data_IF_884891039863
#
_entry.id   IF_884891039863
#
_cell.length_a   1.000
_cell.length_b   1.000
_cell.length_c   1.000
_cell.angle_alpha   90.00
_cell.angle_beta   90.00
_cell.angle_gamma   90.00
#
_symmetry.space_group_name_H-M   'P 1'
#
loop_
_entity.id
_entity.type
_entity.pdbx_description
1 polymer ?
#
# COMPACT_ATOMS: atom_id res chain seq x y z
N UNK A 1 -5.10 -0.25 -50.37
CA UNK A 1 -5.55 1.07 -49.65
C UNK A 1 -6.78 0.63 -48.64
N UNK A 2 -6.41 0.48 -47.32
CA UNK A 2 -7.06 -0.39 -46.33
C UNK A 2 -7.14 1.18 -45.22
N UNK A 3 -8.90 1.28 -45.71
CA UNK A 3 -9.84 1.96 -44.77
C UNK A 3 -9.38 1.40 -43.68
N UNK A 4 -8.95 2.20 -42.15
CA UNK A 4 -9.17 2.54 -41.06
C UNK A 4 -9.89 3.61 -40.68
N UNK A 5 -11.26 3.43 -40.76
CA UNK A 5 -12.16 4.21 -40.38
C UNK A 5 -13.33 3.11 -39.43
N UNK A 6 -13.28 2.88 -37.81
CA UNK A 6 -14.27 2.60 -37.16
C UNK A 6 -13.72 3.07 -35.77
N UNK A 7 -12.73 4.04 -35.50
CA UNK A 7 -12.63 4.53 -34.31
C UNK A 7 -13.93 5.04 -33.88
N UNK A 8 -15.15 4.02 -33.43
CA UNK A 8 -16.23 4.37 -32.35
C UNK A 8 -14.97 4.86 -31.34
N UNK A 9 -15.43 6.05 -30.50
CA UNK A 9 -15.46 6.37 -29.23
C UNK A 9 -15.64 5.17 -28.22
N UNK A 10 -15.05 4.10 -27.91
CA UNK A 10 -15.40 3.53 -26.58
C UNK A 10 -15.28 3.81 -25.44
N UNK A 11 -15.79 4.89 -25.12
CA UNK A 11 -15.96 5.36 -24.44
C UNK A 11 -15.83 4.16 -23.03
N UNK A 12 -14.71 4.24 -22.57
CA UNK A 12 -14.56 2.76 -21.95
C UNK A 12 -14.69 3.31 -20.06
N UNK A 13 -15.97 3.36 -20.22
CA UNK A 13 -16.40 2.98 -18.98
C UNK A 13 -15.96 2.24 -17.91
N UNK A 14 -14.80 2.21 -17.57
CA UNK A 14 -14.53 0.75 -16.99
C UNK A 14 -15.04 1.24 -15.29
N UNK A 15 -16.00 0.20 -15.20
CA UNK A 15 -16.83 -0.06 -13.79
C UNK A 15 -15.99 -0.31 -12.66
N UNK A 16 -16.05 0.68 -11.92
CA UNK A 16 -14.77 0.43 -10.70
C UNK A 16 -14.65 -0.78 -10.15
N UNK A 17 -14.14 -1.80 -10.28
CA UNK A 17 -13.98 -3.30 -10.09
C UNK A 17 -13.28 -3.51 -9.11
N UNK A 18 -12.04 -2.74 -8.90
CA UNK A 18 -11.10 -3.62 -7.83
C UNK A 18 -9.75 -2.13 -7.48
N UNK A 19 -10.39 -1.56 -6.25
CA UNK A 19 -9.30 -0.13 -5.93
C UNK A 19 -7.81 -0.93 -5.37
N UNK A 20 -6.67 -0.19 -6.46
CA UNK A 20 -5.16 -0.79 -5.56
C UNK A 20 -4.61 0.34 -5.72
N UNK A 21 -4.80 0.60 -4.25
CA UNK A 21 -4.36 2.38 -3.80
C UNK A 21 -2.76 2.21 -3.22
N UNK A 22 -2.16 3.12 -3.31
CA UNK A 22 -0.95 3.48 -2.41
C UNK A 22 -1.22 4.89 -1.69
N UNK A 23 -1.00 5.26 -0.46
CA UNK A 23 -1.21 6.25 0.53
C UNK A 23 -0.01 6.60 0.54
N UNK A 24 1.04 7.78 0.26
CA UNK A 24 2.15 8.08 0.61
C UNK A 24 1.78 9.48 1.90
N UNK A 25 2.59 9.29 2.34
CA UNK A 25 2.71 10.78 3.54
C UNK A 25 3.74 10.62 4.60
N UNK A 26 3.89 11.78 5.34
CA UNK A 26 4.64 12.02 6.57
C UNK A 26 4.11 10.88 7.65
N UNK A 27 4.85 10.74 8.63
CA UNK A 27 4.54 10.15 9.97
C UNK A 27 3.37 10.85 10.86
N UNK A 28 2.59 10.09 11.24
CA UNK A 28 1.34 10.75 11.59
C UNK A 28 0.13 11.61 11.14
N UNK A 29 0.54 11.10 9.47
CA UNK A 29 -0.44 12.50 8.44
C UNK A 29 -1.97 12.43 8.60
N UNK A 30 -2.46 11.14 8.89
CA UNK A 30 -3.90 10.84 9.07
C UNK A 30 -3.93 9.67 7.95
N UNK A 31 -2.52 8.73 7.31
CA UNK A 31 -2.52 8.10 6.23
C UNK A 31 -3.61 6.57 7.07
N UNK A 32 -3.56 5.86 8.20
CA UNK A 32 -4.22 4.77 8.78
C UNK A 32 -5.76 5.12 8.85
N UNK A 33 -6.19 6.41 9.22
CA UNK A 33 -7.35 6.49 9.00
C UNK A 33 -7.91 7.09 7.86
N UNK A 34 -6.86 7.44 6.61
CA UNK A 34 -7.28 7.88 5.26
C UNK A 34 -7.86 6.04 4.80
N UNK A 35 -6.73 5.14 4.67
CA UNK A 35 -6.89 3.94 4.58
C UNK A 35 -7.96 3.03 5.02
N UNK A 36 -8.42 3.34 6.58
CA UNK A 36 -9.70 2.98 7.72
C UNK A 36 -11.19 3.52 6.47
N UNK A 37 -11.21 4.50 5.77
CA UNK A 37 -12.36 4.80 4.93
C UNK A 37 -12.41 4.03 3.88
N UNK A 38 -11.60 2.81 3.75
CA UNK A 38 -11.94 2.31 2.22
C UNK A 38 -13.38 1.13 2.50
N UNK A 39 -13.91 0.89 1.03
CA UNK A 39 -14.67 -0.03 0.76
C UNK A 39 -15.00 -0.99 2.13
N UNK A 40 -15.93 -1.31 2.67
CA UNK A 40 -16.09 -3.16 3.16
C UNK A 40 -17.12 -3.29 3.03
N UNK A 41 -17.31 -3.46 1.52
CA UNK A 41 -18.28 -4.29 0.51
C UNK A 41 -17.67 -4.56 -0.85
N UNK A 42 -17.79 -5.22 -1.75
CA UNK A 42 -17.82 -4.84 -3.09
C UNK A 42 -18.77 -5.36 -3.49
N UNK A 43 -18.86 -4.96 -4.80
CA UNK A 43 -20.11 -5.15 -5.64
C UNK A 43 -18.96 -5.59 -7.66
N UNK A 44 -19.92 -6.38 -8.24
CA UNK A 44 -19.20 -6.59 -9.74
C UNK A 44 -19.40 -5.61 -10.67
N UNK A 45 -19.09 -6.06 -11.71
CA UNK A 45 -19.22 -4.75 -12.93
C UNK A 45 -20.47 -4.72 -13.36
N UNK A 46 -22.00 -5.18 -12.63
CA UNK A 46 -23.23 -5.26 -12.89
C UNK A 46 -23.54 -4.43 -11.83
N UNK A 47 -22.67 -4.07 -11.07
CA UNK A 47 -23.02 -3.48 -9.45
C UNK A 47 -23.62 -4.14 -8.76
N UNK A 48 -23.83 -5.42 -9.02
CA UNK A 48 -24.58 -6.30 -8.40
C UNK A 48 -23.68 -6.66 -6.68
N UNK A 49 -24.25 -6.19 -5.78
CA UNK A 49 -23.87 -6.61 -4.17
C UNK A 49 -22.71 -8.15 -4.29
N UNK A 50 -21.66 -7.96 -3.85
CA UNK A 50 -21.08 -9.65 -3.56
C UNK A 50 -20.94 -9.85 -1.89
N UNK A 51 -21.79 -10.72 -1.93
CA UNK A 51 -21.81 -10.72 0.23
C UNK A 51 -20.84 -11.72 0.78
N UNK A 52 -19.83 -12.22 -0.09
CA UNK A 52 -18.70 -12.84 0.05
C UNK A 52 -17.69 -11.66 0.51
N UNK A 53 -17.77 -10.94 0.27
CA UNK A 53 -16.61 -9.53 0.27
C UNK A 53 -17.07 -8.91 1.84
N UNK A 54 -16.46 -8.56 2.83
CA UNK A 54 -16.98 -7.79 3.57
C UNK A 54 -16.17 -7.66 4.95
N UNK A 55 -16.51 -6.25 5.19
CA UNK A 55 -14.87 -5.52 5.71
C UNK A 55 -13.80 -5.26 5.66
N UNK A 56 -13.05 -4.69 6.46
CA UNK A 56 -11.66 -4.33 6.22
C UNK A 56 -10.58 -5.25 7.42
N UNK A 57 -9.70 -5.85 6.31
CA UNK A 57 -8.26 -6.45 7.51
C UNK A 57 -7.41 -5.28 7.25
N UNK A 58 -6.85 -5.15 8.39
CA UNK A 58 -5.87 -4.08 8.57
C UNK A 58 -4.41 -4.94 9.14
N UNK A 59 -3.35 -5.26 8.13
CA UNK A 59 -2.16 -5.44 8.49
C UNK A 59 -1.33 -4.91 8.94
N UNK A 60 -1.03 -4.18 10.61
CA UNK A 60 -0.78 -3.40 11.12
C UNK A 60 1.02 -3.75 10.94
N UNK A 61 1.93 -3.21 10.92
CA UNK A 61 3.15 -3.64 10.86
C UNK A 61 3.94 -2.33 11.85
N UNK A 62 3.08 -0.95 11.89
CA UNK A 62 3.74 0.24 12.78
C UNK A 62 3.55 -0.30 14.21
N UNK A 63 2.92 -0.86 14.72
CA UNK A 63 2.11 -1.26 16.45
C UNK A 63 1.06 0.03 16.60
N UNK A 64 0.82 0.91 15.36
CA UNK A 64 -0.45 1.72 15.82
C UNK A 64 -1.35 1.73 15.65
N UNK A 65 -2.17 0.67 15.55
CA UNK A 65 -3.29 0.69 14.90
C UNK A 65 -4.84 1.19 15.85
N UNK A 66 -4.00 1.66 17.22
CA UNK A 66 -4.76 2.17 18.69
C UNK A 66 -6.06 3.74 17.38
N UNK A 67 -5.49 4.05 16.72
CA UNK A 67 -6.12 4.84 16.29
C UNK A 67 -7.28 4.68 15.39
N UNK A 68 -7.61 3.38 15.20
CA UNK A 68 -8.25 2.08 14.32
C UNK A 68 -9.33 2.12 15.33
N UNK A 69 -8.87 2.05 17.00
CA UNK A 69 -10.06 1.00 17.23
C UNK A 69 -11.66 1.75 17.68
N UNK A 70 -12.81 0.98 17.64
CA UNK A 70 -13.80 1.20 17.41
C UNK A 70 -14.48 1.81 16.31
N UNK A 71 -13.54 1.22 15.06
CA UNK A 71 -13.89 1.34 14.09
C UNK A 71 -14.42 0.51 13.51
N UNK A 72 -15.75 0.46 13.08
CA UNK A 72 -16.91 -0.15 12.52
C UNK A 72 -16.39 -0.99 11.15
N UNK A 73 -16.47 -3.00 11.46
CA UNK A 73 -16.29 -3.00 10.19
C UNK A 73 -14.90 -3.72 9.84
N UNK A 74 -13.90 -2.90 10.80
CA UNK A 74 -12.34 -2.77 10.78
C UNK A 74 -11.47 -3.91 11.64
N UNK A 75 -10.86 -5.17 11.01
CA UNK A 75 -10.49 -5.92 11.78
C UNK A 75 -8.81 -5.33 11.99
N UNK A 76 -8.14 -5.60 13.05
CA UNK A 76 -6.80 -5.35 12.67
C UNK A 76 -5.96 -6.51 13.09
N UNK A 77 -4.71 -6.62 13.11
CA UNK A 77 -3.97 -7.72 13.38
C UNK A 77 -2.38 -7.16 13.16
N UNK A 78 -1.61 -7.42 14.29
CA UNK A 78 -0.43 -6.64 14.27
C UNK A 78 0.86 -7.49 14.12
N UNK A 79 1.95 -7.18 13.22
CA UNK A 79 2.95 -7.86 12.45
C UNK A 79 3.97 -7.41 12.84
N UNK A 80 4.77 -7.70 14.47
CA UNK A 80 5.70 -7.15 14.52
C UNK A 80 6.75 -8.25 14.98
N UNK A 81 8.22 -8.59 14.86
CA UNK A 81 9.15 -9.15 15.29
C UNK A 81 9.37 -8.92 16.80
N UNK A 82 9.20 -10.02 17.47
CA UNK A 82 9.87 -9.32 19.01
C UNK A 82 11.18 -10.08 19.44
N UNK A 83 12.09 -10.60 18.16
CA UNK A 83 13.26 -11.16 17.77
C UNK A 83 13.96 -10.84 16.39
N UNK A 84 14.62 -9.95 16.57
CA UNK A 84 14.99 -10.07 15.32
C UNK A 84 16.20 -10.97 14.39
N UNK A 85 16.69 -11.95 15.34
CA UNK A 85 17.30 -13.30 15.03
C UNK A 85 16.04 -14.26 14.42
N UNK A 86 14.94 -14.67 14.96
CA UNK A 86 13.80 -15.34 14.47
C UNK A 86 12.90 -14.42 14.34
N UNK A 87 12.65 -13.99 13.21
CA UNK A 87 11.46 -13.26 12.73
C UNK A 87 10.34 -13.83 12.23
N UNK A 88 9.55 -13.39 12.61
CA UNK A 88 7.68 -14.30 12.50
C UNK A 88 7.30 -13.62 11.81
N UNK A 89 7.57 -11.93 11.63
CA UNK A 89 6.12 -11.35 11.19
C UNK A 89 5.71 -11.46 9.82
N UNK A 90 6.58 -11.47 8.76
CA UNK A 90 6.34 -12.07 7.54
C UNK A 90 5.87 -13.32 7.28
N UNK A 91 6.33 -14.43 7.84
CA UNK A 91 5.82 -15.85 7.72
C UNK A 91 4.04 -15.82 8.13
N UNK A 92 4.00 -15.11 9.12
CA UNK A 92 2.49 -15.22 10.23
C UNK A 92 1.39 -13.64 8.99
N UNK A 93 2.17 -13.37 8.20
CA UNK A 93 1.09 -12.61 7.62
C UNK A 93 0.89 -13.78 6.33
N UNK A 94 1.83 -14.73 5.61
CA UNK A 94 1.72 -15.00 4.59
C UNK A 94 0.70 -16.28 4.72
N UNK A 95 0.81 -16.85 6.39
CA UNK A 95 0.12 -17.63 6.44
C UNK A 95 -1.44 -17.39 6.68
N UNK A 96 -2.09 -15.89 7.03
CA UNK A 96 -2.72 -15.27 7.25
C UNK A 96 -3.50 -15.16 6.19
N UNK A 97 -2.73 -14.53 4.88
CA UNK A 97 -3.25 -14.23 3.39
C UNK A 97 -3.38 -16.24 3.12
N UNK A 98 -3.00 -17.17 3.34
CA UNK A 98 -3.39 -18.40 2.92
C UNK A 98 -4.67 -18.65 2.92
N UNK A 99 -4.79 -18.43 4.42
CA UNK A 99 -6.38 -18.56 5.03
C UNK A 99 -7.36 -18.34 4.43
N UNK A 100 -7.00 -16.87 4.14
CA UNK A 100 -7.89 -16.00 3.72
C UNK A 100 -8.09 -16.45 1.75
N UNK A 101 -7.40 -17.15 1.34
CA UNK A 101 -7.04 -17.57 0.17
C UNK A 101 -8.04 -19.09 -0.20
N UNK A 102 -7.26 -19.73 0.95
CA UNK A 102 -8.79 -20.79 1.77
C UNK A 102 -9.87 -20.65 1.86
N UNK A 103 -10.03 -19.66 2.76
CA UNK A 103 -11.69 -19.54 2.97
C UNK A 103 -12.26 -19.42 1.86
N UNK A 104 -12.23 -17.91 0.78
CA UNK A 104 -12.89 -17.76 -0.66
C UNK A 104 -12.38 -18.97 -1.47
N UNK A 105 -11.63 -20.24 -1.34
CA UNK A 105 -12.17 -21.35 -2.44
C UNK A 105 -13.38 -21.89 -1.91
N UNK A 106 -13.56 -21.61 -0.21
CA UNK A 106 -15.18 -21.92 0.14
C UNK A 106 -16.25 -22.04 0.26
N UNK A 107 -15.98 -20.34 -0.27
CA UNK A 107 -17.28 -19.50 -0.64
C UNK A 107 -17.61 -18.98 0.55
N UNK A 108 -16.34 -18.96 1.88
CA UNK A 108 -16.71 -18.34 2.89
C UNK A 108 -16.43 -16.48 3.11
N UNK A 109 -16.70 -15.91 3.96
CA UNK A 109 -16.90 -14.27 3.53
C UNK A 109 -15.28 -13.95 4.23
N UNK A 110 -14.57 -13.45 3.32
CA UNK A 110 -13.35 -12.60 3.19
C UNK A 110 -13.43 -11.16 3.43
N UNK A 111 -12.59 -10.19 3.25
CA UNK A 111 -12.50 -9.12 3.43
C UNK A 111 -13.00 -8.96 2.16
N UNK A 112 -13.27 -7.46 2.10
CA UNK A 112 -13.63 -6.80 1.11
C UNK A 112 -12.00 -5.78 0.35
N UNK A 113 -11.74 -4.99 1.54
CA UNK A 113 -10.22 -4.66 1.48
C UNK A 113 -9.23 -5.03 2.49
N UNK A 114 -8.23 -5.06 1.94
CA UNK A 114 -6.74 -5.47 2.75
C UNK A 114 -6.00 -4.27 2.70
N UNK A 115 -5.26 -3.69 3.52
CA UNK A 115 -4.48 -2.53 3.86
C UNK A 115 -3.66 -3.10 4.53
N UNK A 116 -2.31 -2.78 4.04
CA UNK A 116 -0.63 -3.23 4.76
C UNK A 116 -0.37 -1.44 5.03
N UNK A 117 -0.15 -1.36 6.57
CA UNK A 117 -0.32 -0.21 7.20
C UNK A 117 0.83 -0.20 8.51
N UNK A 118 2.37 -0.06 7.66
CA UNK A 118 2.38 0.38 6.61
C UNK A 118 3.39 -0.43 6.16
N UNK A 119 3.42 -0.57 4.40
CA UNK A 119 4.67 -1.30 3.68
C UNK A 119 6.07 -0.82 4.22
N UNK A 120 6.52 0.59 4.47
CA UNK A 120 7.89 1.17 5.02
C UNK A 120 8.59 -0.20 6.11
N UNK A 121 7.12 -0.30 7.13
CA UNK A 121 7.52 -1.61 7.46
C UNK A 121 7.81 -2.80 7.82
N UNK A 122 7.00 -3.38 6.79
CA UNK A 122 6.40 -4.31 6.27
C UNK A 122 7.94 -4.78 5.35
N UNK A 123 8.44 -4.19 4.79
CA UNK A 123 9.80 -3.80 3.86
C UNK A 123 10.59 -3.89 5.19
N UNK A 124 11.07 -3.94 6.34
CA UNK A 124 11.87 -4.45 6.91
C UNK A 124 11.54 -5.28 7.77
N UNK A 125 10.30 -6.25 8.18
CA UNK A 125 10.39 -7.35 8.22
C UNK A 125 10.36 -8.75 7.72
N UNK A 126 10.02 -8.06 5.90
CA UNK A 126 10.56 -9.10 4.98
C UNK A 126 11.61 -9.06 4.95
N UNK A 127 12.50 -8.06 4.88
CA UNK A 127 13.94 -8.05 4.86
C UNK A 127 14.75 -9.10 6.15
N UNK A 128 14.47 -8.62 7.25
CA UNK A 128 14.95 -9.54 8.21
C UNK A 128 14.16 -11.50 7.78
N UNK A 129 13.19 -11.54 7.30
CA UNK A 129 12.67 -12.60 7.22
C UNK A 129 13.40 -13.59 6.29
N UNK A 130 13.79 -12.96 5.42
CA UNK A 130 14.44 -13.45 4.04
C UNK A 130 15.99 -13.56 4.35
N UNK A 131 16.50 -12.95 4.93
CA UNK A 131 17.76 -12.86 5.86
C UNK A 131 18.10 -13.86 7.13
N UNK A 132 16.93 -14.48 7.61
CA UNK A 132 16.61 -15.52 8.51
C UNK A 132 17.28 -16.47 7.63
N UNK A 133 16.31 -17.05 6.29
CA UNK A 133 16.17 -18.28 5.38
C UNK A 133 17.59 -18.43 4.61
N UNK A 134 18.25 -17.42 4.23
CA UNK A 134 19.59 -17.99 4.10
C UNK A 134 20.69 -17.36 4.32
N UNK A 135 22.04 -18.10 4.40
CA UNK A 135 23.18 -18.15 4.80
C UNK A 135 23.98 -17.40 3.66
N UNK A 136 23.62 -17.03 2.14
CA UNK A 136 24.24 -16.66 1.43
C UNK A 136 23.34 -15.67 1.61
N UNK A 137 24.37 -14.48 1.30
CA UNK A 137 24.48 -13.09 1.16
C UNK A 137 24.33 -12.30 2.64
N UNK A 138 24.38 -12.82 3.47
CA UNK A 138 24.37 -12.30 4.40
C UNK A 138 25.55 -12.20 5.52
N UNK A 139 25.45 -11.14 6.92
CA UNK A 139 26.32 -11.93 7.86
C UNK A 139 25.93 -11.67 9.24
N UNK A 140 26.34 -12.29 10.21
CA UNK A 140 25.84 -11.85 11.59
C UNK A 140 26.85 -11.07 11.93
N UNK A 141 26.32 -10.16 12.83
CA UNK A 141 27.62 -8.84 13.46
C UNK A 141 27.05 -8.56 14.73
N UNK A 142 28.22 -8.34 15.68
CA UNK A 142 27.09 -8.15 17.17
C UNK A 142 27.94 -6.76 17.29
N UNK A 143 26.90 -5.78 17.75
CA UNK A 143 26.96 -4.11 18.24
C UNK A 143 26.42 -3.94 19.53
N UNK A 144 27.29 -3.81 20.57
CA UNK A 144 26.75 -3.61 22.39
C UNK A 144 26.45 -4.61 22.77
N UNK A 145 26.66 -6.21 22.82
CA UNK A 145 26.28 -7.31 23.02
C UNK A 145 24.82 -8.18 22.38
N UNK A 146 24.32 -7.13 21.25
CA UNK A 146 23.67 -7.80 20.49
C UNK A 146 23.61 -8.05 19.32
N UNK A 147 23.43 -8.99 18.80
CA UNK A 147 23.51 -9.86 17.16
C UNK A 147 22.42 -9.84 16.65
N UNK A 148 22.61 -9.21 14.87
CA UNK A 148 22.24 -8.60 14.18
C UNK A 148 22.74 -9.47 13.06
N UNK A 149 21.54 -9.92 11.78
CA UNK A 149 21.79 -9.89 10.47
C UNK A 149 22.21 -9.15 9.79
N UNK A 150 22.86 -8.76 8.67
CA UNK A 150 23.11 -7.91 7.72
C UNK A 150 23.15 -8.16 6.29
N UNK A 151 22.70 -7.82 5.53
CA UNK A 151 22.88 -7.94 3.97
C UNK A 151 24.06 -7.59 3.22
N UNK A 152 24.64 -8.73 3.07
CA UNK A 152 25.95 -8.57 1.49
C UNK A 152 26.20 -8.32 -0.06
N UNK A 153 24.94 -7.91 0.10
CA UNK A 153 24.79 -8.18 -1.52
C UNK A 153 23.13 -7.22 -1.85
N UNK A 154 22.55 -7.56 -2.86
CA UNK A 154 21.47 -6.90 -3.81
C UNK A 154 20.18 -8.12 -3.13
N UNK A 155 20.50 -9.62 -3.11
CA UNK A 155 19.84 -11.01 -3.23
C UNK A 155 18.98 -10.59 -2.18
N UNK A 156 19.14 -10.18 -0.88
CA UNK A 156 18.26 -10.06 -0.19
C UNK A 156 17.34 -9.06 -0.13
N UNK A 157 17.43 -8.39 -0.71
CA UNK A 157 16.68 -6.95 -0.92
C UNK A 157 15.66 -7.31 -2.45
N UNK A 158 15.96 -7.77 -3.45
CA UNK A 158 15.25 -8.43 -4.61
C UNK A 158 13.97 -9.19 -4.22
N UNK A 159 14.40 -9.99 -2.81
CA UNK A 159 13.35 -11.12 -2.06
C UNK A 159 12.55 -10.78 -1.49
N UNK A 160 13.08 -9.38 -0.75
CA UNK A 160 12.12 -8.25 0.07
C UNK A 160 11.19 -8.12 -1.42
N UNK A 161 11.87 -7.71 -2.40
CA UNK A 161 10.82 -7.21 -3.15
C UNK A 161 9.50 -7.82 -3.97
N UNK A 162 9.99 -9.15 -4.02
CA UNK A 162 9.19 -10.22 -4.34
C UNK A 162 8.38 -10.60 -3.32
N UNK A 163 8.19 -11.10 -2.59
CA UNK A 163 8.18 -11.31 -1.49
C UNK A 163 6.64 -10.63 -0.53
N UNK A 164 6.43 -9.28 -0.86
CA UNK A 164 6.36 -7.97 -0.67
C UNK A 164 5.00 -7.81 -2.37
N UNK A 165 5.59 -8.19 -3.65
CA UNK A 165 5.20 -8.18 -4.44
C UNK A 165 3.72 -9.31 -4.90
N UNK A 166 4.48 -10.30 -3.67
CA UNK A 166 3.26 -11.10 -4.19
C UNK A 166 2.43 -11.09 -3.08
N UNK A 167 2.60 -10.82 -2.14
CA UNK A 167 1.41 -10.24 -1.06
C UNK A 167 0.52 -9.59 -1.78
N UNK A 168 0.77 -8.51 -1.77
CA UNK A 168 -0.09 -7.31 -2.99
C UNK A 168 -0.66 -8.24 -3.92
N UNK A 169 0.22 -8.98 -4.87
CA UNK A 169 -1.01 -10.25 -5.78
C UNK A 169 -1.46 -10.90 -5.27
N UNK A 170 -1.44 -11.81 -4.24
CA UNK A 170 -2.29 -12.47 -3.39
C UNK A 170 -3.55 -12.03 -3.30
N UNK A 171 -3.58 -10.72 -2.82
CA UNK A 171 -4.33 -9.56 -2.42
C UNK A 171 -5.44 -9.44 -3.53
N UNK A 172 -4.90 -8.99 -4.71
CA UNK A 172 -5.46 -8.68 -6.20
C UNK A 172 -6.43 -9.99 -6.14
N UNK A 173 -5.49 -11.69 -6.82
CA UNK A 173 -6.38 -12.65 -7.36
C UNK A 173 -7.02 -13.08 -6.18
N UNK A 174 -7.08 -12.58 -5.12
CA UNK A 174 -8.68 -12.97 -3.97
C UNK A 174 -9.67 -11.70 -4.12
N UNK A 175 -9.46 -11.11 -5.36
CA UNK A 175 -10.48 -10.04 -5.70
C UNK A 175 -10.66 -9.01 -4.43
N UNK A 176 -10.09 -8.82 -3.54
CA UNK A 176 -10.26 -7.90 -2.43
C UNK A 176 -9.62 -6.58 -2.90
N UNK A 177 -9.75 -5.38 -2.81
CA UNK A 177 -9.46 -3.88 -2.60
C UNK A 177 -8.28 -3.97 -1.87
N UNK A 178 -7.29 -3.76 -2.51
CA UNK A 178 -5.48 -3.46 -2.24
C UNK A 178 -5.33 -1.93 -1.51
N UNK A 179 -4.91 -1.57 -0.13
CA UNK A 179 -4.65 -0.38 -0.34
C UNK A 179 -3.16 -0.63 0.77
N UNK A 180 -1.79 -0.19 0.38
CA UNK A 180 -1.06 0.20 1.05
C UNK A 180 -0.50 1.71 1.08
N UNK A 181 0.35 1.69 2.38
CA UNK A 181 0.03 2.32 3.39
C UNK A 181 1.90 2.82 3.09
N UNK A 182 2.58 4.34 2.95
CA UNK A 182 4.11 4.19 2.77
C UNK A 182 4.25 5.45 3.72
N UNK A 183 5.77 6.07 3.82
CA UNK A 183 6.12 6.72 4.48
C UNK A 183 6.87 7.65 3.17
N UNK A 184 6.69 8.87 3.22
CA UNK A 184 7.55 9.81 2.61
C UNK A 184 8.57 10.31 3.00
N UNK A 185 9.54 10.56 1.94
CA UNK A 185 11.00 11.13 2.36
C UNK A 185 11.13 11.77 1.33
N UNK A 186 11.72 12.82 1.42
CA UNK A 186 12.43 13.80 0.79
C UNK A 186 13.31 13.25 -0.35
N UNK A 187 13.47 13.75 -2.14
CA UNK A 187 14.05 13.28 -2.43
C UNK A 187 15.63 14.41 -2.67
N UNK A 188 16.31 12.99 -2.22
CA UNK A 188 17.88 13.64 -2.28
C UNK A 188 18.31 13.94 -3.86
N UNK A 189 18.87 15.41 -4.08
CA UNK A 189 19.42 15.85 -5.39
C UNK A 189 20.35 14.97 -6.17
N UNK A 190 20.97 14.93 -7.38
CA UNK A 190 21.56 13.57 -7.75
C UNK A 190 23.01 13.93 -7.31
N UNK A 191 23.48 14.98 -6.85
CA UNK A 191 25.37 15.75 -6.19
C UNK A 191 24.76 15.91 -4.38
N UNK A 192 24.01 15.05 -4.26
CA UNK A 192 23.74 15.07 -2.91
C UNK A 192 25.13 13.77 -2.27
N UNK A 193 25.83 14.15 -1.15
CA UNK A 193 26.32 13.56 -0.67
C UNK A 193 26.18 13.04 1.19
N UNK A 194 26.69 11.86 1.92
CA UNK A 194 26.52 11.51 3.31
C UNK A 194 26.74 13.07 3.72
N UNK A 195 27.94 13.80 3.51
CA UNK A 195 28.30 15.00 4.25
C UNK A 195 27.64 16.53 3.79
N UNK A 196 27.11 16.11 2.88
CA UNK A 196 26.34 17.48 2.39
C UNK A 196 25.28 17.23 1.57
N UNK A 197 23.80 16.83 2.39
CA UNK A 197 23.16 16.01 1.85
C UNK A 197 21.75 17.52 1.39
N UNK A 198 21.86 17.08 -0.01
CA UNK A 198 21.16 18.15 -1.07
C UNK A 198 19.45 17.35 -1.47
N UNK A 199 18.68 18.47 -1.74
CA UNK A 199 16.89 17.72 -1.79
C UNK A 199 16.38 18.31 -3.05
N UNK A 200 16.19 17.86 -3.81
CA UNK A 200 15.29 18.93 -4.51
C UNK A 200 13.97 19.65 -4.58
N UNK A 201 13.44 19.14 -3.45
CA UNK A 201 12.44 19.95 -3.12
C UNK A 201 11.45 18.95 -3.33
N UNK A 202 11.29 17.96 -4.10
CA UNK A 202 10.12 17.02 -4.12
C UNK A 202 10.73 15.83 -2.68
N UNK A 203 9.35 15.11 -3.38
CA UNK A 203 8.35 14.25 -2.09
C UNK A 203 9.26 12.83 -2.66
N UNK A 204 9.39 12.06 -2.47
CA UNK A 204 9.03 10.15 -2.51
C UNK A 204 8.79 9.15 -1.93
N UNK A 205 8.54 8.30 -1.85
CA UNK A 205 8.18 6.67 -1.22
C UNK A 205 9.30 6.26 -0.57
N UNK A 206 8.91 5.85 0.82
CA UNK A 206 10.02 4.84 1.34
C UNK A 206 9.80 3.91 1.79
N UNK A 207 10.30 2.45 1.56
CA UNK A 207 12.10 3.05 1.11
C UNK A 207 12.11 3.65 -0.35
N UNK A 208 13.27 3.79 -0.77
CA UNK A 208 13.23 3.84 -2.42
C UNK A 208 13.06 2.57 -3.12
N UNK A 209 13.07 1.54 -2.99
CA UNK A 209 12.85 0.26 -3.48
C UNK A 209 11.40 0.15 -3.91
N UNK A 210 10.57 1.00 -2.84
CA UNK A 210 9.07 0.72 -2.98
C UNK A 210 8.89 1.20 -4.23
N UNK A 211 9.59 2.04 -5.30
CA UNK A 211 8.86 2.49 -6.52
C UNK A 211 9.03 1.18 -7.58
N UNK A 212 9.93 -0.18 -7.40
CA UNK A 212 9.22 -1.51 -8.03
C UNK A 212 7.48 -1.89 -8.21
N UNK A 213 7.40 -1.62 -6.61
CA UNK A 213 5.93 -1.91 -6.90
C UNK A 213 5.26 -1.23 -6.77
N UNK A 214 5.34 -0.32 -7.06
CA UNK A 214 4.20 1.05 -7.48
C UNK A 214 3.68 0.92 -8.60
N UNK A 215 4.02 0.63 -9.68
CA UNK A 215 3.16 0.23 -10.72
C UNK A 215 2.04 -0.79 -10.48
N UNK A 216 1.93 -1.54 -9.59
CA UNK A 216 1.23 -2.49 -9.44
C UNK A 216 -0.58 -1.55 -8.91
N UNK A 217 -0.25 -0.78 -8.51
CA UNK A 217 -1.14 0.38 -8.07
C UNK A 217 -1.62 1.37 -9.17
N UNK A 218 -3.17 1.64 -9.17
CA UNK A 218 -4.02 2.58 -10.13
C UNK A 218 -3.94 3.51 -9.92
N UNK A 219 -4.13 3.69 -8.42
CA UNK A 219 -3.84 4.56 -7.69
C UNK A 219 -2.91 5.72 -6.75
N UNK A 220 -2.29 6.67 -6.88
CA UNK A 220 -0.91 6.51 -5.98
C UNK A 220 -1.43 8.47 -5.20
N UNK A 221 -1.74 8.26 -4.24
CA UNK A 221 -2.55 9.62 -3.53
C UNK A 221 -1.16 9.77 -2.38
N UNK A 222 -1.42 10.88 -1.73
CA UNK A 222 -0.57 11.61 -0.86
C UNK A 222 -1.18 12.55 0.14
N UNK A 223 -1.34 12.28 1.47
CA UNK A 223 -1.77 12.80 2.52
C UNK A 223 -1.21 14.06 2.73
N UNK A 224 -1.53 15.19 3.02
CA UNK A 224 -0.82 16.31 3.36
C UNK A 224 -1.31 17.10 4.35
N UNK A 225 -1.19 17.86 5.35
CA UNK A 225 -1.82 18.63 6.13
C UNK A 225 -1.85 20.36 4.96
N UNK A 226 -2.83 21.14 5.23
CA UNK A 226 -3.06 22.03 4.63
C UNK A 226 -3.24 23.14 5.71
N UNK A 227 -1.85 23.74 5.35
CA UNK A 227 -1.45 25.03 6.33
C UNK A 227 -2.63 25.73 6.43
N UNK A 228 -3.21 26.43 5.57
CA UNK A 228 -3.93 27.51 5.06
C UNK A 228 -5.73 27.26 5.24
N UNK A 229 -5.95 25.62 5.34
CA UNK A 229 -7.41 25.20 5.39
C UNK A 229 -7.57 25.01 6.70
N UNK A 230 -6.39 24.47 7.95
CA UNK A 230 -6.67 23.50 8.55
C UNK A 230 -6.51 22.32 9.01
N UNK A 231 -6.90 21.76 7.83
CA UNK A 231 -6.92 20.11 7.91
C UNK A 231 -6.02 19.41 7.05
N UNK A 232 -6.05 18.16 7.10
CA UNK A 232 -5.81 17.08 5.73
C UNK A 232 -6.43 16.92 4.71
N UNK A 233 -5.58 17.00 3.71
CA UNK A 233 -5.90 17.15 2.38
C UNK A 233 -5.06 15.65 1.52
N UNK A 234 -5.87 14.53 1.09
CA UNK A 234 -5.67 14.16 -0.17
C UNK A 234 -5.25 14.45 -1.48
N UNK A 235 -3.87 14.40 -2.08
CA UNK A 235 -3.23 14.94 -3.44
C UNK A 235 -3.63 13.69 -4.04
N UNK A 236 -4.28 14.25 -5.59
CA UNK A 236 -4.54 12.74 -6.40
C UNK A 236 -3.95 12.87 -7.36
N UNK A 237 -3.42 14.11 -7.71
CA UNK A 237 -3.10 14.50 -9.29
C UNK A 237 -1.81 14.86 -8.96
N UNK A 238 -0.89 14.78 -10.05
CA UNK A 238 0.62 15.03 -9.77
C UNK A 238 1.15 16.86 -9.90
N UNK A 239 1.98 17.47 -8.73
CA UNK A 239 2.35 18.77 -8.90
C UNK A 239 3.67 18.46 -8.76
N UNK A 240 4.38 20.26 -9.10
CA UNK A 240 6.04 19.89 -8.89
C UNK A 240 6.59 19.18 -7.83
N UNK A 241 5.73 18.92 -6.61
CA UNK A 241 6.91 18.42 -5.39
C UNK A 241 6.03 16.78 -5.23
N UNK A 242 4.97 16.07 -5.85
CA UNK A 242 4.82 15.25 -5.50
C UNK A 242 4.17 14.51 -6.87
N UNK A 243 4.63 13.18 -7.29
CA UNK A 243 4.26 12.32 -8.36
C UNK A 243 2.83 12.14 -7.90
N UNK A 244 1.60 12.14 -7.48
CA UNK A 244 0.53 11.63 -7.49
C UNK A 244 0.03 11.28 -9.18
N UNK A 245 -1.28 9.96 -8.69
CA UNK A 245 -2.11 9.40 -10.06
C UNK A 245 -3.39 9.01 -9.78
N UNK A 246 -4.34 9.38 -10.41
CA UNK A 246 -5.56 8.62 -10.34
C UNK A 246 -6.38 8.44 -11.65
N UNK A 247 -6.85 7.49 -11.63
CA UNK A 247 -7.82 6.91 -12.65
C UNK A 247 -9.29 7.18 -12.47
N UNK A 248 -9.43 7.72 -11.39
CA UNK A 248 -10.77 8.09 -10.88
C UNK A 248 -10.54 9.76 -11.13
N UNK A 249 -11.88 10.15 -11.71
CA UNK A 249 -12.89 11.87 -12.02
C UNK A 249 -12.49 12.23 -10.79
N UNK A 250 -11.40 12.70 -10.03
CA UNK A 250 -11.38 13.67 -8.53
C UNK A 250 -10.36 14.65 -9.58
N UNK A 251 -10.47 16.08 -8.16
CA UNK A 251 -9.41 16.72 -8.48
C UNK A 251 -8.36 16.89 -7.60
N UNK A 252 -7.55 17.28 -8.24
CA UNK A 252 -5.80 17.69 -7.76
C UNK A 252 -5.61 17.59 -6.27
N UNK A 253 -6.37 17.92 -5.23
CA UNK A 253 -6.36 18.15 -3.90
C UNK A 253 -7.94 17.51 -3.45
N UNK A 254 -8.25 16.53 -2.57
CA UNK A 254 -9.89 16.03 -1.95
C UNK A 254 -9.65 15.93 -0.66
N UNK A 255 -10.93 16.10 0.35
CA UNK A 255 -11.14 15.45 1.36
C UNK A 255 -10.31 14.14 1.62
N UNK A 256 -9.89 13.52 2.85
CA UNK A 256 -9.23 12.88 3.43
C UNK A 256 -10.45 11.23 3.23
N UNK A 257 -11.27 11.02 2.39
CA UNK A 257 -12.21 9.68 2.71
C UNK A 257 -12.15 9.11 1.34
N UNK A 258 -12.09 7.87 1.36
CA UNK A 258 -12.11 7.11 0.11
C UNK A 258 -13.22 6.53 -0.47
N UNK A 259 -14.27 6.62 -0.22
CA UNK A 259 -15.62 6.56 -0.33
C UNK A 259 -15.96 7.03 -0.70
N UNK A 260 -15.94 8.71 -0.52
CA UNK A 260 -16.67 9.66 -0.75
C UNK A 260 -15.80 10.22 -2.33
N UNK A 261 -13.94 9.69 -2.74
CA UNK A 261 -13.59 9.92 -3.76
C UNK A 261 -14.80 8.88 -4.84
N UNK A 262 -14.74 7.74 -4.74
CA UNK A 262 -15.06 6.55 -5.21
C UNK A 262 -17.07 6.76 -5.55
N UNK A 263 -17.36 7.15 -4.51
CA UNK A 263 -18.80 7.87 -4.95
C UNK A 263 -18.78 9.25 -5.78
N UNK A 264 -17.82 9.92 -5.93
CA UNK A 264 -17.36 11.18 -6.65
C UNK A 264 -17.28 10.45 -8.26
N UNK A 265 -16.20 9.95 -8.52
CA UNK A 265 -16.47 9.10 -10.14
C UNK A 265 -17.61 8.48 -10.33
N UNK A 266 -18.13 7.57 -9.46
CA UNK A 266 -19.52 6.89 -10.19
C UNK A 266 -20.32 7.57 -10.37
N UNK A 267 -20.25 9.14 -9.99
CA UNK A 267 -21.14 9.86 -10.25
C UNK A 267 -21.37 10.58 -11.43
N UNK A 268 -20.17 11.22 -11.99
CA UNK A 268 -19.08 12.12 -13.08
C UNK A 268 -19.41 10.95 -14.11
N UNK A 269 -19.33 9.62 -13.71
CA UNK A 269 -19.55 8.50 -15.61
C UNK A 269 -20.98 7.97 -15.78
N UNK A 270 -22.12 8.39 -14.83
CA UNK A 270 -23.81 8.56 -15.26
C UNK A 270 -23.63 9.69 -16.28
#
# INVERSE_FOLDING_TARGET
MYGLDNTKDMAITQPFTQLKLAIVGAPKSGKSRLAATAPQERWDDEGILLPQYKGVFVADFDGRAASLAGMAGITVKTYQDSNPMAPEAASRLSMDLGMMEYAKSRGEVIPATVIFDSVTYMSDCALRFVMSQSSTGTKVVEVGGFKFRIARGYEPYDAEVNFISNCFQRVVEMGCHLIAVFHDRAEEAPDSTQENPKFTGKVTVHPPRAKKYLALFNELYRIKFDQYGGGYMVQCKATDEFVAGSTLNVDTFEKPDIQELIRKHRESTK
#
